data_IF_917700394899
#
_entry.id   IF_917700394899
#
_cell.length_a   1.000
_cell.length_b   1.000
_cell.length_c   1.000
_cell.angle_alpha   90.00
_cell.angle_beta   90.00
_cell.angle_gamma   90.00
#
_symmetry.space_group_name_H-M   'P 1'
#
loop_
_entity.id
_entity.type
_entity.pdbx_description
1 polymer ?
#
# COMPACT_ATOMS: atom_id res chain seq x y z
N UNK A 1 7.68 54.88 2.20
CA UNK A 1 7.03 53.72 1.80
C UNK A 1 7.74 52.78 1.67
N UNK A 2 7.62 51.13 1.63
CA UNK A 2 7.97 50.34 1.14
C UNK A 2 7.62 50.68 -0.88
N UNK A 3 8.90 49.39 -0.97
CA UNK A 3 8.91 50.05 -2.76
C UNK A 3 7.44 48.68 -2.71
N UNK A 4 7.02 48.75 -4.09
CA UNK A 4 5.91 47.52 -4.22
C UNK A 4 6.44 46.47 -4.61
N UNK A 5 5.70 45.41 -4.16
CA UNK A 5 6.37 43.95 -4.44
C UNK A 5 6.55 43.56 -5.58
N UNK A 6 7.55 43.17 -6.44
CA UNK A 6 8.26 42.89 -8.10
C UNK A 6 8.04 41.65 -8.11
N UNK A 7 8.66 40.86 -7.19
CA UNK A 7 8.50 39.82 -7.46
C UNK A 7 7.90 38.67 -5.91
N UNK A 8 7.40 37.57 -6.11
CA UNK A 8 6.87 36.68 -5.30
C UNK A 8 7.39 35.29 -5.32
N UNK A 9 8.01 35.37 -4.32
CA UNK A 9 8.90 33.63 -4.19
C UNK A 9 7.67 32.29 -3.10
N UNK A 10 7.25 31.73 -3.74
CA UNK A 10 6.10 31.00 -2.72
C UNK A 10 7.47 29.86 -2.05
N UNK A 11 7.67 29.80 -0.96
CA UNK A 11 8.13 28.89 0.01
C UNK A 11 7.57 27.84 0.34
N UNK A 12 6.05 27.57 0.04
CA UNK A 12 5.30 26.22 0.51
C UNK A 12 4.65 26.23 0.73
N UNK A 13 4.06 27.31 0.34
CA UNK A 13 2.09 27.87 0.49
C UNK A 13 1.73 26.50 -0.92
N UNK A 14 0.87 25.67 -0.77
CA UNK A 14 0.26 25.42 -1.42
C UNK A 14 -0.90 26.38 -2.05
N UNK A 15 -0.53 27.36 -2.73
CA UNK A 15 -2.10 28.14 -3.79
C UNK A 15 -2.37 26.52 -4.26
N UNK A 16 -3.56 26.16 -3.37
CA UNK A 16 -4.46 24.76 -4.06
C UNK A 16 -5.45 25.28 -4.98
N UNK A 17 -5.71 26.28 -4.83
CA UNK A 17 -6.75 26.87 -5.24
C UNK A 17 -6.43 27.31 -6.65
N UNK A 18 -6.02 28.35 -7.02
CA UNK A 18 -5.15 28.25 -8.08
C UNK A 18 -3.81 28.11 -9.11
N UNK A 19 -4.29 27.77 -10.59
CA UNK A 19 -3.03 27.29 -11.21
C UNK A 19 -2.02 28.82 -11.32
N UNK A 20 -0.45 28.82 -11.87
CA UNK A 20 0.48 29.71 -11.15
C UNK A 20 -0.30 30.77 -13.13
N UNK A 21 -0.96 30.33 -13.64
CA UNK A 21 -1.62 31.76 -14.67
C UNK A 21 -3.10 32.05 -13.94
N UNK A 22 -3.25 31.66 -13.41
CA UNK A 22 -4.69 32.38 -12.43
C UNK A 22 -4.23 32.83 -11.34
N UNK A 23 -3.30 32.64 -10.77
CA UNK A 23 -2.49 33.35 -9.70
C UNK A 23 -1.81 35.21 -10.24
N UNK A 24 -0.89 34.60 -11.40
CA UNK A 24 -0.48 35.62 -12.21
C UNK A 24 -1.58 36.43 -12.62
N UNK A 25 -3.02 36.14 -13.29
CA UNK A 25 -3.86 36.95 -13.56
C UNK A 25 -4.59 37.59 -12.34
N UNK A 26 -4.68 37.39 -11.34
CA UNK A 26 -5.37 37.62 -9.77
C UNK A 26 -4.27 38.87 -9.47
N UNK A 27 -3.27 38.68 -9.17
CA UNK A 27 -2.24 39.31 -9.36
C UNK A 27 -2.16 40.81 -10.29
N UNK A 28 -2.46 41.10 -11.39
CA UNK A 28 -2.85 42.25 -12.28
C UNK A 28 -3.98 42.45 -12.23
N UNK A 29 -5.17 41.79 -11.70
CA UNK A 29 -6.07 42.55 -11.16
C UNK A 29 -6.04 43.14 -9.82
N UNK A 30 -5.43 42.31 -8.81
CA UNK A 30 -5.62 43.41 -7.53
C UNK A 30 -4.60 44.71 -7.60
N UNK A 31 -3.59 44.79 -9.00
CA UNK A 31 -2.90 46.03 -8.60
C UNK A 31 -3.01 47.20 -9.81
N UNK A 32 -4.55 47.65 -10.02
CA UNK A 32 -4.88 48.26 -10.82
C UNK A 32 -4.77 50.39 -10.54
N UNK A 33 -3.53 50.62 -10.00
CA UNK A 33 -3.12 51.74 -10.34
C UNK A 33 -1.82 52.32 -11.00
N UNK A 34 -1.34 52.96 -10.99
CA UNK A 34 -0.72 53.87 -12.29
C UNK A 34 0.43 53.68 -12.12
N UNK A 35 1.30 52.54 -11.06
CA UNK A 35 2.99 52.60 -10.26
C UNK A 35 3.03 51.29 -10.66
N UNK A 36 2.47 50.21 -11.26
CA UNK A 36 2.47 49.03 -11.29
C UNK A 36 2.36 47.77 -12.67
N UNK A 37 3.08 47.07 -13.05
CA UNK A 37 3.23 45.95 -13.32
C UNK A 37 2.55 46.26 -14.90
N UNK A 38 2.90 46.24 -16.57
CA UNK A 38 2.25 46.08 -17.26
C UNK A 38 2.00 44.50 -17.70
N UNK A 39 2.42 43.60 -17.13
CA UNK A 39 2.82 42.11 -17.55
C UNK A 39 3.49 41.63 -15.93
N UNK A 40 3.02 40.02 -15.90
CA UNK A 40 3.72 39.47 -15.08
C UNK A 40 3.79 38.36 -15.77
N UNK A 41 5.53 37.96 -15.15
CA UNK A 41 6.38 36.23 -15.80
C UNK A 41 5.76 35.71 -14.81
N UNK A 42 5.77 34.33 -15.11
CA UNK A 42 5.11 33.20 -14.76
C UNK A 42 5.51 31.93 -14.87
N UNK A 43 5.80 30.40 -14.24
CA UNK A 43 6.17 29.66 -15.03
C UNK A 43 5.03 28.53 -15.46
N UNK A 44 5.07 28.32 -16.90
CA UNK A 44 3.61 27.59 -17.42
C UNK A 44 3.52 26.00 -16.61
N UNK A 45 2.44 25.46 -17.17
CA UNK A 45 2.49 23.86 -16.66
C UNK A 45 3.84 22.47 -17.83
N UNK A 46 4.29 23.32 -18.52
CA UNK A 46 5.51 22.69 -18.87
C UNK A 46 6.94 22.94 -18.62
N UNK A 47 6.85 23.99 -17.22
CA UNK A 47 8.08 24.31 -16.59
C UNK A 47 8.76 25.66 -17.66
N UNK A 48 7.68 26.36 -18.92
CA UNK A 48 8.07 27.24 -19.52
C UNK A 48 7.96 28.86 -18.94
N UNK A 49 8.68 29.37 -19.53
CA UNK A 49 8.76 30.83 -18.90
C UNK A 49 8.10 31.35 -19.66
N UNK A 50 6.56 32.26 -19.08
CA UNK A 50 5.35 32.41 -19.81
C UNK A 50 5.00 34.19 -19.07
N UNK A 51 4.78 34.96 -20.23
CA UNK A 51 4.08 36.24 -19.53
C UNK A 51 2.40 36.49 -20.33
N UNK A 52 2.16 37.07 -18.60
CA UNK A 52 0.78 37.39 -19.23
C UNK A 52 0.71 38.65 -18.72
N UNK A 53 -0.19 39.30 -20.38
CA UNK A 53 -0.29 41.04 -19.84
C UNK A 53 -1.76 41.14 -19.66
N UNK A 54 -2.04 42.44 -18.99
CA UNK A 54 -3.15 43.10 -18.67
C UNK A 54 -4.55 42.41 -19.20
N UNK A 55 -3.93 41.98 -20.42
CA UNK A 55 -5.61 41.69 -20.98
C UNK A 55 -5.72 40.40 -21.92
N UNK A 56 -4.67 39.83 -20.02
CA UNK A 56 -4.98 37.92 -20.11
C UNK A 56 -3.98 37.04 -21.45
N UNK A 57 -3.75 37.85 -22.02
CA UNK A 57 -3.11 36.95 -23.19
C UNK A 57 -1.32 36.61 -22.58
N UNK A 58 -1.56 35.34 -22.54
CA UNK A 58 -0.43 34.48 -22.66
C UNK A 58 0.58 34.44 -23.64
N UNK A 59 1.58 34.56 -23.43
CA UNK A 59 3.36 34.64 -24.46
C UNK A 59 4.21 33.90 -24.41
N UNK A 60 5.17 32.83 -24.78
CA UNK A 60 5.97 32.63 -24.19
C UNK A 60 7.16 33.95 -24.25
N UNK A 61 7.98 34.30 -22.63
CA UNK A 61 8.99 35.23 -22.44
C UNK A 61 9.89 35.10 -23.52
N UNK A 62 10.26 34.51 -24.81
CA UNK A 62 11.52 34.39 -25.61
C UNK A 62 10.86 35.25 -26.80
N UNK A 63 9.52 35.00 -26.87
CA UNK A 63 9.25 35.91 -28.10
C UNK A 63 8.14 37.27 -27.60
N UNK A 64 7.94 37.49 -26.53
CA UNK A 64 7.58 38.40 -25.89
C UNK A 64 8.30 39.78 -25.93
N UNK A 65 7.76 40.83 -26.30
CA UNK A 65 8.31 42.45 -26.24
C UNK A 65 8.89 42.82 -24.98
N UNK A 66 8.35 41.89 -23.46
CA UNK A 66 8.70 42.04 -22.06
C UNK A 66 9.91 40.94 -21.87
N UNK A 67 10.78 40.08 -22.68
CA UNK A 67 11.71 39.68 -22.75
C UNK A 67 13.17 40.24 -22.23
N UNK A 68 12.98 42.15 -22.37
CA UNK A 68 14.10 43.25 -22.77
C UNK A 68 13.90 43.65 -21.34
N UNK A 69 12.61 44.13 -20.82
CA UNK A 69 12.04 44.85 -19.88
C UNK A 69 11.74 43.86 -18.89
N UNK A 70 12.94 43.20 -18.02
CA UNK A 70 12.87 42.71 -16.99
C UNK A 70 11.49 43.36 -15.45
N UNK A 71 11.69 44.65 -15.69
CA UNK A 71 11.50 46.00 -14.76
C UNK A 71 9.85 45.44 -13.98
N UNK A 72 9.09 44.52 -14.35
CA UNK A 72 7.69 44.01 -14.53
C UNK A 72 8.03 42.95 -13.31
N UNK A 73 6.56 42.72 -13.05
CA UNK A 73 6.85 42.17 -11.63
C UNK A 73 6.74 40.18 -11.82
N UNK A 74 7.35 39.43 -11.19
CA UNK A 74 7.35 37.75 -11.41
C UNK A 74 6.53 37.52 -10.57
N UNK A 75 5.97 35.94 -11.08
CA UNK A 75 5.77 35.43 -9.61
C UNK A 75 6.30 34.01 -10.01
N UNK A 76 6.53 33.04 -8.71
CA UNK A 76 6.97 31.70 -9.27
C UNK A 76 7.11 30.77 -7.94
N UNK A 77 6.56 29.45 -8.78
CA UNK A 77 5.55 28.23 -7.94
C UNK A 77 6.65 26.63 -8.37
N UNK A 78 8.07 26.47 -7.44
CA UNK A 78 8.16 25.00 -7.60
C UNK A 78 9.52 25.17 -8.01
N UNK A 79 10.71 24.13 -7.94
CA UNK A 79 11.66 24.29 -7.63
C UNK A 79 12.60 24.49 -8.48
N UNK A 80 12.64 23.71 -10.01
CA UNK A 80 12.76 24.62 -11.30
C UNK A 80 12.52 25.78 -11.26
N UNK A 81 11.53 26.73 -11.31
CA UNK A 81 10.64 27.65 -11.46
C UNK A 81 12.19 28.67 -11.04
N UNK A 82 12.46 28.49 -9.74
CA UNK A 82 12.98 29.73 -8.99
C UNK A 82 14.49 29.39 -9.29
N UNK A 83 14.87 28.68 -10.51
CA UNK A 83 16.62 28.81 -11.16
C UNK A 83 16.81 29.67 -12.07
N UNK A 84 15.44 29.76 -12.84
CA UNK A 84 15.33 30.42 -14.28
C UNK A 84 15.26 31.71 -14.26
N UNK A 85 14.65 32.55 -13.03
CA UNK A 85 14.14 33.83 -13.18
C UNK A 85 15.22 34.29 -11.29
N UNK A 86 16.14 33.49 -10.92
CA UNK A 86 16.59 33.98 -10.10
C UNK A 86 17.84 34.70 -10.76
N UNK A 87 18.34 33.76 -11.39
CA UNK A 87 19.41 33.93 -12.48
C UNK A 87 19.20 35.30 -13.28
N UNK A 88 18.14 35.93 -13.53
CA UNK A 88 17.94 36.88 -14.50
C UNK A 88 17.57 38.46 -12.97
N UNK A 89 16.87 38.25 -12.01
CA UNK A 89 16.47 39.47 -10.92
C UNK A 89 17.60 40.15 -10.68
N UNK A 90 18.70 40.55 -11.16
CA UNK A 90 20.07 40.84 -10.51
C UNK A 90 20.26 42.51 -10.35
N UNK A 91 19.16 43.12 -10.54
CA UNK A 91 19.30 44.70 -10.30
C UNK A 91 17.94 45.12 -9.67
N UNK A 92 17.64 45.74 -8.48
CA UNK A 92 17.10 46.58 -7.85
C UNK A 92 15.17 46.33 -7.95
N UNK A 93 14.88 44.99 -7.66
CA UNK A 93 13.94 44.58 -7.35
C UNK A 93 13.63 44.42 -6.16
N UNK A 94 12.13 44.54 -5.26
CA UNK A 94 11.73 44.04 -4.28
C UNK A 94 11.32 42.78 -4.16
N UNK A 95 11.32 41.60 -3.41
CA UNK A 95 10.99 40.22 -3.20
C UNK A 95 10.11 40.17 -1.91
N UNK A 96 9.32 39.44 -2.16
CA UNK A 96 8.19 39.09 -1.13
C UNK A 96 8.20 37.66 -0.67
N UNK A 97 8.37 36.85 0.34
CA UNK A 97 8.12 35.52 0.75
C UNK A 97 6.71 34.89 0.99
N UNK A 98 5.85 35.00 0.60
CA UNK A 98 4.57 33.91 1.28
C UNK A 98 4.88 33.03 2.06
N UNK A 99 4.50 33.07 3.38
CA UNK A 99 4.45 32.02 3.91
C UNK A 99 3.46 31.41 4.87
N UNK A 100 2.97 29.99 4.67
CA UNK A 100 2.06 29.41 5.64
C UNK A 100 1.88 29.23 6.80
N UNK A 101 1.07 29.55 7.34
CA UNK A 101 1.20 29.42 8.82
C UNK A 101 1.65 28.08 9.33
N UNK A 102 1.54 26.95 8.59
CA UNK A 102 2.29 25.94 9.18
C UNK A 102 3.60 26.10 8.74
N UNK A 103 4.04 26.61 7.95
CA UNK A 103 6.05 26.48 7.72
C UNK A 103 6.29 27.45 8.48
N UNK A 104 5.29 28.97 8.83
CA UNK A 104 5.58 30.25 10.31
C UNK A 104 5.86 29.31 10.83
N UNK A 105 5.19 28.49 11.63
CA UNK A 105 5.45 27.43 13.13
C UNK A 105 6.77 26.85 12.97
N UNK A 106 7.39 25.91 11.78
CA UNK A 106 8.78 25.65 11.48
C UNK A 106 9.81 26.87 11.59
N UNK A 107 10.09 27.58 10.98
CA UNK A 107 10.46 28.72 10.96
C UNK A 107 10.69 29.85 12.26
N UNK A 108 9.10 29.87 13.34
CA UNK A 108 9.84 30.24 14.46
C UNK A 108 10.18 29.29 15.68
N UNK A 109 9.73 28.14 15.06
CA UNK A 109 10.68 27.33 16.51
C UNK A 109 12.42 27.43 16.41
N UNK A 110 12.53 27.70 15.05
CA UNK A 110 14.81 27.79 15.00
C UNK A 110 14.90 29.70 14.93
N UNK A 111 14.07 30.19 14.63
CA UNK A 111 13.90 31.95 15.03
C UNK A 111 14.41 32.42 16.48
N UNK A 112 14.78 33.57 16.98
CA UNK A 112 15.20 34.08 18.03
C UNK A 112 13.62 34.56 18.20
N UNK A 113 12.99 34.36 19.76
CA UNK A 113 11.72 34.88 20.35
C UNK A 113 10.85 36.20 20.36
N UNK A 114 11.61 37.02 19.24
CA UNK A 114 10.88 38.01 19.24
C UNK A 114 9.52 38.23 18.07
N UNK A 115 9.01 36.74 17.60
CA UNK A 115 7.83 36.90 17.25
C UNK A 115 7.88 37.85 15.27
N UNK A 116 8.37 38.02 15.12
CA UNK A 116 8.67 38.31 13.70
C UNK A 116 9.57 38.02 12.71
N UNK A 117 9.11 37.49 11.41
CA UNK A 117 10.31 36.81 11.08
C UNK A 117 10.87 37.40 9.83
N UNK A 118 12.01 37.67 9.65
CA UNK A 118 13.02 38.32 8.68
C UNK A 118 13.31 37.34 7.58
N UNK A 119 14.06 37.98 6.31
CA UNK A 119 14.08 36.92 5.24
C UNK A 119 15.30 36.34 5.74
N UNK A 120 16.33 36.54 6.48
CA UNK A 120 17.46 35.51 7.04
C UNK A 120 16.49 34.00 7.84
N UNK A 121 15.88 34.35 8.63
CA UNK A 121 14.89 33.41 8.87
C UNK A 121 14.40 32.03 8.10
N UNK A 122 13.94 32.60 6.93
CA UNK A 122 12.80 31.81 5.83
C UNK A 122 13.95 31.55 5.00
N UNK A 123 15.51 31.88 4.86
CA UNK A 123 16.73 31.08 4.36
C UNK A 123 16.99 30.08 4.61
N UNK A 124 17.77 30.62 6.47
CA UNK A 124 17.80 29.54 7.16
C UNK A 124 17.08 28.41 7.30
N UNK A 125 15.84 28.82 7.06
CA UNK A 125 14.76 27.21 7.10
C UNK A 125 14.75 26.73 6.12
N UNK A 126 15.41 27.22 4.83
CA UNK A 126 15.40 26.72 3.33
C UNK A 126 16.10 25.92 3.29
N UNK A 127 17.60 26.48 3.47
CA UNK A 127 18.61 25.82 3.78
C UNK A 127 18.86 24.64 4.75
N UNK A 128 18.10 24.86 5.96
CA UNK A 128 18.16 23.95 7.13
C UNK A 128 17.07 22.49 6.54
N UNK A 129 16.05 22.99 5.96
CA UNK A 129 14.94 21.54 5.88
C UNK A 129 15.65 20.94 4.05
N UNK A 130 16.47 21.94 2.91
CA UNK A 130 16.71 20.96 2.36
C UNK A 130 18.53 19.96 2.61
N UNK A 131 18.79 20.54 3.44
CA UNK A 131 19.96 19.84 4.59
C UNK A 131 19.58 18.44 4.65
N UNK A 132 18.75 18.47 5.73
CA UNK A 132 17.63 17.40 6.14
C UNK A 132 17.00 16.74 4.71
N UNK A 133 16.38 17.06 4.11
CA UNK A 133 16.21 16.38 2.89
C UNK A 133 17.07 15.45 2.51
N UNK A 134 18.37 16.50 1.92
CA UNK A 134 19.69 15.48 1.34
C UNK A 134 20.16 14.78 2.21
N UNK A 135 19.95 14.67 3.75
CA UNK A 135 20.55 13.74 4.57
C UNK A 135 19.33 12.52 5.05
N UNK A 136 18.16 12.51 4.42
CA UNK A 136 17.09 11.76 4.45
C UNK A 136 17.50 10.33 3.19
N UNK A 137 17.68 11.68 2.18
CA UNK A 137 18.00 10.50 0.72
C UNK A 137 19.39 9.79 0.84
N UNK A 138 20.51 10.47 1.32
CA UNK A 138 21.61 9.36 1.72
C UNK A 138 21.32 7.82 1.60
N UNK A 139 20.39 7.00 2.06
CA UNK A 139 20.42 5.75 2.18
C UNK A 139 19.90 5.39 0.99
N UNK A 140 19.09 5.59 0.27
CA UNK A 140 18.46 5.66 -0.85
C UNK A 140 19.40 5.80 -2.00
N UNK A 141 20.04 6.76 -2.11
CA UNK A 141 21.43 7.10 -3.15
C UNK A 141 22.44 6.22 -2.96
N UNK A 142 22.45 5.57 -1.73
CA UNK A 142 23.35 4.64 -1.44
C UNK A 142 23.26 3.36 -1.73
N UNK A 143 22.38 2.50 -1.64
CA UNK A 143 21.74 1.82 -1.97
C UNK A 143 21.22 1.41 -3.81
N UNK A 144 20.57 2.69 -4.28
CA UNK A 144 20.88 2.50 -5.95
C UNK A 144 22.76 2.47 -6.74
N UNK A 145 23.48 2.86 -5.66
CA UNK A 145 25.09 2.86 -6.22
C UNK A 145 25.55 1.82 -5.63
N UNK A 146 24.92 1.19 -4.83
CA UNK A 146 25.86 -0.35 -4.58
C UNK A 146 24.70 -1.34 -5.67
N UNK A 147 23.56 -1.23 -5.97
CA UNK A 147 22.85 -1.84 -6.53
C UNK A 147 23.75 -2.04 -8.27
N UNK A 148 23.57 -0.47 -8.20
CA UNK A 148 24.36 0.02 -9.95
C UNK A 148 25.52 -1.03 -10.01
N UNK A 149 26.13 -1.28 -8.73
CA UNK A 149 27.82 -1.25 -8.39
C UNK A 149 27.71 -3.22 -8.86
N UNK A 150 26.57 -3.39 -8.47
CA UNK A 150 26.06 -4.88 -8.34
C UNK A 150 26.24 -5.50 -9.89
N UNK A 151 25.00 -4.65 -10.06
CA UNK A 151 24.31 -5.33 -11.69
C UNK A 151 25.81 -5.41 -12.56
N UNK A 152 26.32 -4.10 -12.90
CA UNK A 152 27.53 -3.59 -13.56
C UNK A 152 28.47 -4.96 -13.63
N UNK A 153 28.52 -5.14 -12.32
CA UNK A 153 29.36 -6.77 -12.42
C UNK A 153 28.57 -7.99 -12.84
N UNK A 154 27.54 -8.02 -12.65
CA UNK A 154 26.67 -8.82 -13.53
C UNK A 154 26.60 -8.93 -14.66
N UNK A 155 26.92 -7.60 -15.35
CA UNK A 155 26.45 -7.18 -16.58
C UNK A 155 27.71 -7.69 -17.17
N UNK A 156 29.00 -7.20 -16.96
CA UNK A 156 30.41 -7.64 -17.65
C UNK A 156 31.09 -8.92 -17.33
N UNK A 157 30.31 -10.07 -16.47
CA UNK A 157 30.41 -11.24 -16.60
C UNK A 157 29.33 -11.86 -18.07
N UNK A 158 28.77 -11.80 -18.31
CA UNK A 158 27.86 -11.85 -19.43
C UNK A 158 28.43 -11.39 -20.47
N UNK A 159 28.91 -10.23 -20.73
CA UNK A 159 29.35 -9.53 -22.42
C UNK A 159 30.65 -10.38 -22.32
N UNK A 160 30.87 -12.06 -22.40
CA UNK A 160 32.01 -12.53 -23.73
C UNK A 160 31.92 -11.68 -24.81
N UNK A 161 32.82 -11.93 -25.75
CA UNK A 161 33.18 -11.26 -26.83
C UNK A 161 32.55 -11.38 -28.03
N UNK A 162 31.38 -12.66 -28.12
CA UNK A 162 30.80 -12.97 -29.40
C UNK A 162 29.15 -13.44 -29.14
N UNK A 163 28.46 -13.48 -28.15
CA UNK A 163 27.25 -13.71 -27.75
C UNK A 163 26.90 -13.25 -26.61
N UNK A 164 25.89 -12.61 -26.35
CA UNK A 164 25.23 -12.15 -25.34
C UNK A 164 23.52 -13.34 -24.80
N UNK A 165 24.16 -14.31 -24.80
CA UNK A 165 23.58 -15.53 -24.22
C UNK A 165 23.12 -15.31 -22.79
N UNK A 166 22.12 -14.89 -22.87
CA UNK A 166 21.04 -14.48 -21.25
C UNK A 166 20.41 -16.35 -20.80
N UNK A 167 21.80 -17.25 -20.25
CA UNK A 167 21.18 -18.18 -19.43
C UNK A 167 19.59 -17.34 -18.57
N UNK A 168 19.10 -18.55 -17.92
CA UNK A 168 18.28 -18.52 -16.60
C UNK A 168 18.87 -18.14 -15.67
N UNK A 169 19.90 -19.15 -15.72
CA UNK A 169 20.65 -18.55 -14.36
C UNK A 169 20.83 -17.22 -13.83
N UNK A 170 21.48 -16.51 -14.83
CA UNK A 170 22.03 -14.85 -14.83
C UNK A 170 20.57 -14.10 -15.18
N UNK A 171 19.95 -14.26 -15.53
CA UNK A 171 18.71 -13.49 -15.48
C UNK A 171 18.40 -13.70 -14.12
N UNK A 172 17.96 -14.62 -13.47
CA UNK A 172 17.88 -15.06 -11.57
C UNK A 172 18.89 -14.59 -10.85
N UNK A 173 20.10 -13.96 -11.32
CA UNK A 173 21.05 -12.81 -10.60
C UNK A 173 20.68 -11.61 -10.76
N UNK A 174 20.35 -11.27 -11.59
CA UNK A 174 19.74 -10.03 -11.74
C UNK A 174 18.70 -9.64 -11.31
N UNK A 175 18.03 -10.33 -11.22
CA UNK A 175 16.51 -10.17 -10.13
C UNK A 175 16.43 -9.41 -8.82
N UNK A 176 15.66 -8.73 -8.22
CA UNK A 176 16.00 -8.40 -6.99
C UNK A 176 14.49 -8.68 -6.49
N UNK A 177 14.76 -8.13 -5.16
CA UNK A 177 12.87 -9.46 -4.68
C UNK A 177 12.73 -7.89 -4.75
N UNK A 178 10.80 -7.51 -5.24
CA UNK A 178 10.21 -6.42 -5.55
C UNK A 178 9.58 -5.55 -4.36
N UNK A 179 9.44 -7.05 -3.52
CA UNK A 179 8.55 -6.64 -2.01
C UNK A 179 9.03 -7.39 -0.76
N UNK A 180 9.81 -6.87 0.02
CA UNK A 180 10.29 -7.46 1.48
C UNK A 180 8.69 -8.35 1.95
N UNK A 181 9.36 -9.28 2.28
CA UNK A 181 8.09 -10.96 3.30
C UNK A 181 8.01 -9.85 4.13
N UNK A 182 7.17 -9.97 4.76
CA UNK A 182 6.71 -10.09 6.04
C UNK A 182 7.57 -10.34 7.15
N UNK A 183 8.26 -11.39 7.58
CA UNK A 183 9.51 -11.30 8.23
C UNK A 183 10.05 -10.79 7.97
N UNK A 184 10.72 -10.21 7.08
CA UNK A 184 12.06 -9.07 6.67
C UNK A 184 11.47 -8.28 7.01
N UNK A 185 9.73 -7.62 7.21
CA UNK A 185 9.29 -6.01 7.35
C UNK A 185 9.09 -6.00 9.25
N UNK A 186 8.60 -7.46 9.61
CA UNK A 186 8.26 -6.94 11.26
C UNK A 186 8.73 -7.76 11.95
N UNK A 187 10.04 -8.99 11.58
CA UNK A 187 10.61 -9.33 12.74
C UNK A 187 11.40 -8.63 13.28
N UNK A 188 11.09 -8.51 14.63
CA UNK A 188 11.85 -7.62 15.36
C UNK A 188 13.83 -8.20 15.13
N UNK A 189 14.32 -7.40 14.51
CA UNK A 189 15.70 -7.77 14.42
C UNK A 189 16.68 -6.68 15.21
N UNK A 190 17.79 -7.05 15.91
CA UNK A 190 19.08 -6.45 16.45
C UNK A 190 19.41 -5.64 15.15
N UNK A 191 19.59 -4.72 15.01
CA UNK A 191 20.13 -3.57 13.82
C UNK A 191 21.12 -4.74 13.04
N UNK A 192 20.48 -5.53 11.66
CA UNK A 192 21.56 -6.00 10.88
C UNK A 192 21.28 -4.99 9.82
N UNK A 193 22.26 -4.01 9.59
CA UNK A 193 22.59 -3.63 8.59
C UNK A 193 22.85 -3.89 7.28
N UNK A 194 21.79 -4.69 6.43
CA UNK A 194 22.06 -4.83 5.23
C UNK A 194 23.14 -4.02 4.14
N UNK A 195 22.95 -2.65 3.93
CA UNK A 195 23.68 -2.04 3.45
C UNK A 195 25.27 -1.98 4.23
N UNK A 196 25.63 -2.06 5.16
CA UNK A 196 26.89 -1.90 5.54
C UNK A 196 27.76 -3.72 4.87
N UNK A 197 26.92 -4.81 5.44
CA UNK A 197 27.03 -5.97 5.00
C UNK A 197 27.63 -6.37 3.35
N UNK A 198 26.78 -5.45 2.41
CA UNK A 198 27.10 -5.10 1.22
C UNK A 198 27.98 -4.42 1.20
N UNK A 199 28.50 -3.00 1.78
CA UNK A 199 29.56 -2.40 1.04
C UNK A 199 30.97 -3.28 1.68
N UNK A 200 30.71 -3.84 3.13
CA UNK A 200 32.00 -5.22 3.69
C UNK A 200 32.01 -5.94 2.39
N UNK A 201 31.20 -6.40 1.52
CA UNK A 201 31.18 -7.78 0.71
C UNK A 201 32.11 -7.00 -0.66
N UNK A 202 31.76 -5.72 -0.98
CA UNK A 202 32.21 -5.01 -1.81
C UNK A 202 33.71 -4.61 -1.52
N UNK A 203 34.96 -4.99 -1.92
CA UNK A 203 36.15 -4.20 -1.73
C UNK A 203 36.33 -3.61 -3.26
N UNK A 204 35.09 -2.27 -3.81
CA UNK A 204 35.79 -1.88 -4.88
C UNK A 204 35.75 -0.04 -4.29
N UNK A 205 36.35 1.04 -5.13
CA UNK A 205 36.76 1.91 -4.59
C UNK A 205 35.81 2.88 -4.64
N UNK A 206 34.84 2.48 -5.70
CA UNK A 206 33.27 3.30 -5.36
C UNK A 206 32.35 2.79 -4.28
N UNK A 207 32.41 1.45 -3.79
CA UNK A 207 31.75 1.42 -2.69
C UNK A 207 32.37 1.89 -1.51
N UNK A 208 33.48 1.80 -1.51
CA UNK A 208 34.49 2.51 -0.27
C UNK A 208 34.05 4.19 -0.27
N UNK A 209 34.07 4.51 -1.31
CA UNK A 209 33.52 6.44 -1.40
C UNK A 209 32.23 6.26 -1.22
N UNK A 210 31.32 5.09 -1.53
CA UNK A 210 29.81 5.84 -1.03
C UNK A 210 29.61 5.78 0.45
N UNK A 211 30.59 4.73 0.83
CA UNK A 211 30.30 4.19 2.74
C UNK A 211 30.99 5.35 3.20
N UNK A 212 31.92 6.11 2.88
CA UNK A 212 32.63 7.43 3.21
C UNK A 212 31.69 8.60 3.12
N UNK A 213 31.41 8.64 2.18
CA UNK A 213 29.73 9.62 2.00
C UNK A 213 28.46 9.31 2.74
N UNK A 214 28.46 8.42 3.44
CA UNK A 214 27.13 8.26 4.45
C UNK A 214 27.43 8.54 5.69
N UNK A 215 29.03 7.98 5.81
CA UNK A 215 29.60 8.48 7.31
C UNK A 215 29.35 9.69 7.45
N UNK A 216 29.81 10.69 6.12
CA UNK A 216 29.76 12.22 5.82
C UNK A 216 28.25 12.67 6.80
N UNK A 217 27.25 12.41 6.74
CA UNK A 217 26.25 12.62 6.61
C UNK A 217 25.26 12.26 8.01
N UNK A 218 26.51 11.40 8.81
CA UNK A 218 26.13 11.26 9.88
C UNK A 218 25.39 9.45 9.97
N UNK A 219 25.91 8.32 10.30
CA UNK A 219 25.51 6.90 10.22
C UNK A 219 24.24 6.90 9.66
N UNK A 220 23.50 6.86 9.07
CA UNK A 220 21.77 7.14 9.05
C UNK A 220 21.75 5.61 9.59
N UNK A 221 20.72 5.76 10.31
CA UNK A 221 19.88 4.12 10.55
C UNK A 221 19.57 3.76 9.35
N UNK A 222 20.38 3.00 8.28
CA UNK A 222 20.14 2.20 7.21
C UNK A 222 18.64 1.38 6.79
N UNK A 223 18.10 1.35 8.08
CA UNK A 223 16.68 0.40 8.01
C UNK A 223 15.83 1.34 8.72
N UNK A 224 14.87 2.38 7.62
CA UNK A 224 13.45 2.74 7.75
C UNK A 224 13.06 2.19 6.42
N UNK A 225 12.18 0.81 6.51
CA UNK A 225 11.78 0.76 5.13
C UNK A 225 10.02 0.84 5.26
N UNK A 226 9.86 1.90 6.44
CA UNK A 226 8.97 3.08 6.36
C UNK A 226 9.29 4.53 5.54
N UNK A 227 10.31 5.03 5.61
CA UNK A 227 11.16 5.99 4.86
C UNK A 227 11.28 5.67 3.44
N UNK A 228 11.71 4.87 3.68
CA UNK A 228 12.29 4.09 1.85
C UNK A 228 10.78 4.40 0.78
N UNK A 229 9.96 3.83 1.43
CA UNK A 229 8.32 3.72 1.26
C UNK A 229 7.92 5.29 0.36
N UNK A 230 7.42 5.83 1.83
CA UNK A 230 6.97 7.35 1.64
C UNK A 230 8.03 8.50 1.00
N UNK A 231 9.24 8.28 1.44
CA UNK A 231 10.31 8.65 0.32
C UNK A 231 10.58 8.61 -0.90
N UNK A 232 10.19 7.34 -1.72
CA UNK A 232 10.38 6.69 -2.73
C UNK A 232 9.17 7.10 -3.52
N UNK A 233 7.49 7.44 -2.60
CA UNK A 233 6.55 8.27 -3.02
C UNK A 233 6.71 8.87 -3.10
N UNK A 234 7.71 10.17 -2.51
CA UNK A 234 7.62 11.61 -2.92
C UNK A 234 8.39 11.63 -4.32
N UNK A 235 9.54 10.77 -5.03
CA UNK A 235 10.54 10.77 -5.99
C UNK A 235 9.30 10.40 -7.03
N UNK A 236 9.03 9.16 -6.37
CA UNK A 236 8.09 8.71 -8.26
C UNK A 236 6.98 9.12 -8.82
N UNK A 237 6.66 10.60 -7.81
CA UNK A 237 5.87 11.48 -8.97
C UNK A 237 6.22 12.02 -10.03
N UNK A 238 7.33 12.08 -9.89
CA UNK A 238 8.18 12.69 -11.11
C UNK A 238 8.98 11.19 -12.44
N UNK A 239 8.82 9.97 -11.93
CA UNK A 239 9.66 9.09 -12.94
C UNK A 239 8.02 8.16 -13.46
N UNK A 240 7.95 8.32 -14.73
CA UNK A 240 6.79 7.18 -15.80
C UNK A 240 7.40 6.20 -15.10
N UNK A 241 6.95 5.11 -14.62
CA UNK A 241 7.24 3.72 -14.50
C UNK A 241 5.82 3.26 -15.30
N UNK A 242 6.73 2.06 -16.07
CA UNK A 242 5.95 1.68 -17.19
C UNK A 242 5.60 -0.26 -16.04
N UNK A 243 4.81 -0.16 -15.20
CA UNK A 243 4.74 -1.98 -14.32
C UNK A 243 4.14 -2.81 -15.45
N UNK A 244 5.19 -3.55 -15.55
CA UNK A 244 4.41 -5.06 -16.70
C UNK A 244 4.29 -6.21 -15.47
N UNK A 245 3.25 -6.02 -14.87
CA UNK A 245 2.22 -7.05 -13.97
C UNK A 245 2.44 -8.53 -14.82
N UNK A 246 3.28 -9.26 -13.88
CA UNK A 246 3.48 -10.65 -14.22
C UNK A 246 2.07 -11.25 -13.44
N UNK A 247 1.19 -11.77 -14.43
CA UNK A 247 0.27 -12.48 -14.39
C UNK A 247 0.38 -14.24 -13.80
N UNK A 248 -0.24 -14.63 -12.86
CA UNK A 248 -0.57 -15.86 -13.18
C UNK A 248 -0.40 -16.62 -14.23
N UNK A 249 0.17 -18.11 -13.88
CA UNK A 249 0.30 -18.91 -15.29
C UNK A 249 -1.09 -19.12 -15.68
N UNK A 250 -1.13 -19.53 -17.22
CA UNK A 250 -2.20 -20.06 -17.34
C UNK A 250 -2.48 -21.33 -16.96
N UNK A 251 -3.80 -21.32 -16.39
CA UNK A 251 -4.42 -22.94 -16.00
C UNK A 251 -5.59 -22.92 -16.33
N UNK A 252 -6.01 -24.04 -16.66
CA UNK A 252 -7.27 -24.78 -17.17
C UNK A 252 -8.19 -24.47 -15.91
N UNK A 253 -9.61 -23.69 -15.81
CA UNK A 253 -10.56 -23.88 -14.79
C UNK A 253 -10.87 -25.13 -14.52
N UNK A 254 -11.28 -25.19 -13.38
CA UNK A 254 -12.16 -26.67 -13.19
C UNK A 254 -13.76 -26.34 -13.56
N UNK A 255 -14.10 -27.26 -13.93
CA UNK A 255 -15.63 -27.35 -14.26
C UNK A 255 -16.71 -27.14 -13.03
N UNK A 256 -17.21 -25.79 -12.61
CA UNK A 256 -18.01 -26.39 -11.16
C UNK A 256 -19.21 -27.34 -11.61
N UNK A 257 -19.25 -27.42 -10.25
CA UNK A 257 -20.62 -28.34 -9.68
C UNK A 257 -21.11 -28.40 -8.31
N UNK A 258 -22.20 -28.44 -8.51
CA UNK A 258 -23.38 -28.17 -7.05
C UNK A 258 -23.36 -30.00 -7.12
N UNK A 259 -22.70 -30.02 -5.73
CA UNK A 259 -23.06 -31.52 -4.77
C UNK A 259 -24.48 -31.83 -4.29
N UNK A 260 -24.93 -33.13 -4.30
CA UNK A 260 -26.61 -33.52 -4.31
C UNK A 260 -26.39 -33.12 -2.19
N UNK A 261 -25.70 -33.56 -2.05
CA UNK A 261 -25.40 -33.29 0.24
C UNK A 261 -25.08 -31.64 0.24
N UNK A 262 -24.97 -31.03 -0.67
CA UNK A 262 -25.22 -28.99 -0.87
C UNK A 262 -26.56 -29.20 -0.99
N UNK A 263 -27.20 -29.45 -1.65
CA UNK A 263 -28.73 -29.30 -2.07
C UNK A 263 -29.37 -29.63 -0.93
N UNK A 264 -29.19 -30.89 -0.40
CA UNK A 264 -29.64 -31.40 0.96
C UNK A 264 -29.40 -30.78 2.07
N UNK A 265 -28.37 -29.62 2.03
CA UNK A 265 -28.11 -29.15 3.19
C UNK A 265 -29.11 -27.76 3.33
N UNK A 266 -28.98 -27.37 2.10
CA UNK A 266 -30.20 -26.30 2.06
C UNK A 266 -31.61 -26.42 2.44
N UNK A 267 -32.12 -27.49 1.69
CA UNK A 267 -33.37 -28.04 2.31
C UNK A 267 -33.82 -28.32 3.22
N UNK A 268 -32.75 -28.94 3.95
CA UNK A 268 -32.86 -29.47 5.43
C UNK A 268 -32.25 -29.29 6.53
N UNK A 269 -30.95 -28.48 6.58
CA UNK A 269 -29.95 -27.63 7.21
C UNK A 269 -29.44 -28.58 7.82
N UNK A 270 -29.24 -29.94 7.24
CA UNK A 270 -28.24 -31.42 7.85
C UNK A 270 -27.29 -31.49 6.53
N UNK A 271 -25.69 -31.63 7.14
CA UNK A 271 -24.83 -32.53 6.69
C UNK A 271 -24.99 -34.00 7.19
N UNK A 272 -24.76 -34.64 6.05
CA UNK A 272 -25.24 -36.43 5.75
C UNK A 272 -23.74 -36.99 6.44
N UNK A 273 -23.76 -37.85 7.43
CA UNK A 273 -22.14 -38.06 8.00
C UNK A 273 -21.54 -38.76 7.29
N UNK A 274 -20.22 -38.55 7.00
CA UNK A 274 -19.37 -39.26 5.23
C UNK A 274 -19.39 -38.75 4.60
N UNK A 275 -20.23 -37.33 4.00
CA UNK A 275 -20.44 -36.79 2.99
C UNK A 275 -19.12 -36.41 2.28
N UNK A 276 -18.88 -36.64 1.06
CA UNK A 276 -17.56 -36.16 0.62
C UNK A 276 -18.01 -34.68 0.36
N UNK A 277 -18.82 -34.06 0.26
CA UNK A 277 -19.12 -32.21 -0.69
C UNK A 277 -18.19 -31.65 -0.01
N UNK A 278 -17.66 -31.31 1.26
CA UNK A 278 -17.29 -30.83 2.34
C UNK A 278 -15.84 -31.34 3.00
N UNK A 279 -14.77 -30.60 3.45
CA UNK A 279 -13.98 -30.70 3.83
C UNK A 279 -13.95 -29.56 5.12
N UNK A 280 -12.97 -29.96 5.96
CA UNK A 280 -12.32 -28.93 6.98
C UNK A 280 -11.63 -27.95 6.30
N UNK A 281 -11.96 -26.46 6.65
CA UNK A 281 -11.70 -25.45 5.63
C UNK A 281 -10.01 -25.37 5.81
N UNK A 282 -9.16 -25.33 6.90
CA UNK A 282 -7.76 -25.29 6.45
C UNK A 282 -6.82 -26.63 5.90
N UNK A 283 -7.77 -27.59 5.73
CA UNK A 283 -7.32 -28.86 4.94
C UNK A 283 -7.56 -28.50 3.78
N UNK A 284 -8.39 -27.44 3.18
CA UNK A 284 -8.25 -27.02 1.69
C UNK A 284 -6.96 -26.46 1.24
N UNK A 285 -6.31 -26.03 2.35
CA UNK A 285 -5.03 -25.38 2.34
C UNK A 285 -3.45 -26.49 1.72
N UNK A 286 -3.95 -27.43 2.16
CA UNK A 286 -2.97 -28.92 2.44
C UNK A 286 -2.09 -28.89 0.75
N UNK A 287 -2.20 -28.25 -0.47
CA UNK A 287 -2.00 -28.22 -1.12
C UNK A 287 -1.18 -27.17 -1.61
N UNK A 288 -0.92 -26.17 -0.74
CA UNK A 288 -0.70 -24.60 -0.93
C UNK A 288 0.35 -24.37 -0.23
N UNK A 289 1.28 -23.53 -0.78
CA UNK A 289 3.00 -22.85 0.27
C UNK A 289 2.23 -22.96 2.30
N UNK A 290 0.97 -23.31 2.59
CA UNK A 290 0.78 -23.38 4.17
C UNK A 290 1.16 -24.26 4.33
N UNK A 291 0.92 -25.44 3.24
CA UNK A 291 1.41 -26.89 3.69
C UNK A 291 3.01 -26.95 4.60
N UNK A 292 3.77 -26.77 3.97
CA UNK A 292 4.90 -26.51 4.18
C UNK A 292 5.23 -25.93 5.89
N UNK A 293 4.01 -25.02 6.62
CA UNK A 293 4.03 -24.70 7.86
C UNK A 293 3.34 -25.98 8.67
N UNK A 294 4.00 -26.80 9.92
CA UNK A 294 3.65 -27.38 10.81
C UNK A 294 2.32 -27.34 10.99
N UNK A 295 1.11 -28.41 11.00
CA UNK A 295 -0.11 -27.91 12.10
C UNK A 295 -0.92 -27.62 11.12
N UNK A 296 -1.37 -27.13 9.71
CA UNK A 296 -2.28 -27.58 9.06
C UNK A 296 -3.50 -28.22 9.42
N UNK A 297 -3.51 -29.50 9.51
CA UNK A 297 -4.17 -30.48 10.11
C UNK A 297 -4.51 -30.58 11.38
N UNK A 298 -3.91 -29.79 12.06
CA UNK A 298 -4.06 -29.90 13.66
C UNK A 298 -5.02 -28.94 13.65
N UNK A 299 -5.54 -27.93 13.16
CA UNK A 299 -6.28 -26.93 13.00
C UNK A 299 -8.09 -27.90 13.28
N UNK A 300 -9.16 -26.85 14.13
CA UNK A 300 -10.07 -27.78 14.19
C UNK A 300 -11.25 -27.84 13.20
N UNK A 301 -11.65 -28.61 12.93
CA UNK A 301 -12.74 -28.98 11.39
C UNK A 301 -14.02 -28.18 11.25
N UNK A 302 -14.69 -27.77 12.65
CA UNK A 302 -15.68 -26.93 12.74
C UNK A 302 -15.89 -25.99 11.21
N UNK A 303 -15.45 -25.43 10.75
CA UNK A 303 -15.43 -24.77 9.55
C UNK A 303 -15.48 -25.32 8.58
N UNK A 304 -16.36 -25.46 7.58
CA UNK A 304 -16.03 -26.25 6.30
C UNK A 304 -16.45 -25.52 4.90
N UNK A 305 -15.60 -25.86 3.99
CA UNK A 305 -15.64 -25.32 2.78
C UNK A 305 -16.09 -26.28 1.78
N UNK A 306 -16.81 -26.26 0.23
CA UNK A 306 -17.18 -26.82 -0.39
C UNK A 306 -16.21 -27.37 -1.24
N UNK A 307 -16.61 -29.02 -1.66
CA UNK A 307 -15.62 -29.07 -3.30
C UNK A 307 -14.69 -27.78 -4.35
N UNK A 308 -16.35 -27.29 -4.37
CA UNK A 308 -15.94 -26.51 -5.60
C UNK A 308 -15.76 -25.40 -5.37
N UNK A 309 -15.64 -24.75 -3.77
CA UNK A 309 -14.97 -23.49 -3.88
C UNK A 309 -13.53 -23.87 -3.46
N UNK A 310 -12.61 -25.14 -3.09
CA UNK A 310 -11.50 -25.68 -2.74
C UNK A 310 -10.91 -25.74 -3.70
N UNK A 311 -11.62 -26.31 -5.29
CA UNK A 311 -10.29 -26.64 -6.21
C UNK A 311 -11.18 -25.95 -7.62
N UNK A 312 -10.09 -24.65 -7.71
CA UNK A 312 -10.77 -23.45 -8.51
C UNK A 312 -10.06 -24.12 -10.25
N UNK A 313 -9.02 -24.83 -10.34
CA UNK A 313 -8.26 -25.02 -11.53
C UNK A 313 -8.17 -26.45 -11.19
N UNK A 314 -7.74 -27.57 -12.81
CA UNK A 314 -7.65 -28.85 -12.95
C UNK A 314 -6.08 -28.85 -12.02
N UNK A 315 -5.72 -30.40 -11.37
CA UNK A 315 -4.40 -30.48 -11.13
C UNK A 315 -3.69 -30.61 -12.47
N UNK A 316 -2.97 -29.41 -12.14
CA UNK A 316 -1.64 -29.02 -12.84
C UNK A 316 -0.27 -30.07 -12.03
N UNK A 317 0.68 -30.71 -13.16
CA UNK A 317 1.78 -31.13 -12.50
C UNK A 317 2.44 -30.21 -11.34
N UNK A 318 2.76 -31.28 -10.28
CA UNK A 318 3.13 -30.22 -9.18
C UNK A 318 3.81 -29.60 -9.01
N UNK A 319 5.16 -29.63 -9.96
CA UNK A 319 6.64 -29.40 -9.88
C UNK A 319 6.74 -28.48 -10.35
N UNK A 320 6.03 -27.25 -11.16
CA UNK A 320 5.89 -26.35 -11.92
C UNK A 320 5.14 -24.77 -11.50
N UNK A 321 4.42 -24.80 -10.73
CA UNK A 321 3.35 -23.80 -9.90
C UNK A 321 2.95 -24.01 -8.51
N UNK A 322 2.41 -23.26 -7.88
CA UNK A 322 2.38 -22.47 -6.44
C UNK A 322 0.60 -22.78 -6.64
N UNK A 323 -0.27 -23.68 -6.26
CA UNK A 323 -1.71 -22.80 -6.10
C UNK A 323 -2.68 -21.76 -5.52
N UNK A 324 -1.57 -21.44 -5.02
CA UNK A 324 -1.93 -20.14 -4.03
C UNK A 324 -2.30 -19.02 -4.88
N UNK A 325 -1.94 -18.99 -6.15
CA UNK A 325 -2.64 -17.52 -7.08
C UNK A 325 -4.16 -18.14 -7.11
N UNK A 326 -4.35 -19.84 -6.88
CA UNK A 326 -5.65 -20.10 -7.26
C UNK A 326 -6.77 -19.62 -6.50
N UNK A 327 -6.14 -19.35 -5.33
CA UNK A 327 -7.25 -19.36 -3.93
C UNK A 327 -8.50 -18.17 -3.78
N UNK A 328 -9.17 -19.20 -3.56
CA UNK A 328 -10.85 -17.92 -3.60
C UNK A 328 -11.17 -17.19 -2.50
N UNK A 329 -11.19 -16.17 -2.58
CA UNK A 329 -11.46 -14.82 -1.57
C UNK A 329 -12.70 -15.59 -0.81
N UNK A 330 -12.96 -15.54 0.66
CA UNK A 330 -14.14 -15.99 1.49
C UNK A 330 -14.92 -14.88 0.94
N UNK A 331 -15.69 -15.28 0.69
CA UNK A 331 -17.20 -14.07 0.00
C UNK A 331 -18.44 -14.43 0.78
N UNK A 332 -18.99 -16.07 0.33
CA UNK A 332 -19.92 -16.36 0.79
C UNK A 332 -19.61 -17.64 1.86
N UNK A 333 -20.79 -17.06 2.95
CA UNK A 333 -20.71 -18.27 3.79
C UNK A 333 -21.94 -18.37 4.23
N UNK A 334 -22.54 -20.24 3.97
CA UNK A 334 -23.35 -20.51 4.79
C UNK A 334 -23.70 -21.21 5.96
N UNK A 335 -25.08 -20.50 6.95
CA UNK A 335 -24.92 -21.39 8.01
C UNK A 335 -26.01 -21.91 7.80
N UNK A 336 -26.09 -23.38 9.04
CA UNK A 336 -27.40 -24.04 9.13
C UNK A 336 -28.12 -23.36 10.61
N UNK A 337 -29.28 -23.41 10.83
CA UNK A 337 -29.60 -23.56 12.05
C UNK A 337 -30.03 -24.75 12.82
N UNK A 338 -29.37 -24.71 14.29
CA UNK A 338 -30.60 -26.04 15.03
C UNK A 338 -32.07 -25.19 15.32
N UNK A 339 -33.08 -26.21 15.01
CA UNK A 339 -33.99 -26.18 15.80
C UNK A 339 -34.11 -25.67 17.23
N UNK A 340 -34.01 -24.22 18.01
CA UNK A 340 -34.11 -25.13 19.56
C UNK A 340 -35.76 -25.03 19.41
N UNK A 341 -35.85 -25.98 20.34
CA UNK A 341 -37.19 -26.51 21.28
C UNK A 341 -37.44 -25.52 21.58
N UNK A 342 -36.30 -24.86 22.49
CA UNK A 342 -37.63 -23.46 23.60
C UNK A 342 -37.60 -22.65 22.78
N UNK A 343 -38.56 -22.10 23.66
CA UNK A 343 -39.69 -20.89 23.29
C UNK A 343 -38.59 -19.44 23.31
N UNK A 344 -37.67 -19.38 24.51
CA UNK A 344 -37.00 -18.67 24.78
C UNK A 344 -35.68 -18.36 24.70
N UNK A 345 -35.30 -18.94 23.35
CA UNK A 345 -33.75 -18.87 22.86
C UNK A 345 -33.52 -18.71 21.37
N UNK A 346 -32.70 -18.23 21.04
CA UNK A 346 -32.47 -17.53 19.62
C UNK A 346 -31.72 -18.87 19.08
N UNK A 347 -32.07 -19.33 17.82
CA UNK A 347 -31.85 -20.19 17.36
C UNK A 347 -30.28 -20.23 16.82
N UNK A 348 -29.31 -21.37 17.59
CA UNK A 348 -28.03 -21.13 17.53
C UNK A 348 -27.51 -22.09 16.13
N UNK A 349 -26.54 -21.29 15.51
CA UNK A 349 -25.80 -22.34 14.40
C UNK A 349 -25.11 -23.55 14.64
N UNK A 350 -25.40 -24.76 13.81
CA UNK A 350 -24.78 -25.80 13.95
C UNK A 350 -23.59 -26.21 13.66
N UNK A 351 -23.57 -25.51 11.34
CA UNK A 351 -22.67 -25.29 10.73
C UNK A 351 -22.16 -24.36 10.06
N UNK A 352 -21.24 -24.23 9.63
CA UNK A 352 -20.90 -23.15 9.13
C UNK A 352 -19.94 -23.23 8.02
N UNK A 353 -20.31 -23.13 6.69
CA UNK A 353 -19.84 -23.98 4.95
C UNK A 353 -19.51 -22.76 4.04
N UNK A 354 -18.13 -22.51 3.96
CA UNK A 354 -17.79 -21.56 3.22
C UNK A 354 -17.94 -21.93 1.84
N UNK A 355 -18.38 -21.48 0.39
CA UNK A 355 -18.76 -22.29 -0.05
C UNK A 355 -18.23 -20.89 -1.51
N UNK A 356 -18.82 -21.62 -3.10
CA UNK A 356 -18.09 -20.74 -4.17
C UNK A 356 -19.05 -19.80 -4.40
N UNK A 357 -18.68 -18.56 -5.16
CA UNK A 357 -19.56 -17.85 -5.87
C UNK A 357 -20.39 -18.71 -6.90
N UNK A 358 -20.22 -19.59 -7.49
CA UNK A 358 -21.03 -20.28 -7.97
C UNK A 358 -22.23 -20.80 -7.63
N UNK A 359 -21.99 -21.71 -6.46
CA UNK A 359 -22.67 -22.11 -5.64
C UNK A 359 -24.02 -21.07 -4.96
N UNK A 360 -23.35 -20.27 -5.03
CA UNK A 360 -23.97 -19.23 -3.74
C UNK A 360 -25.41 -18.82 -5.19
N UNK A 361 -24.37 -18.55 -6.28
CA UNK A 361 -25.73 -17.88 -7.52
C UNK A 361 -26.77 -18.62 -7.51
N UNK A 362 -26.30 -20.31 -8.21
CA UNK A 362 -27.39 -21.34 -8.61
C UNK A 362 -28.43 -21.61 -7.55
N UNK A 363 -27.97 -21.78 -5.79
CA UNK A 363 -28.59 -22.28 -4.87
C UNK A 363 -29.18 -21.07 -4.53
N UNK A 364 -28.85 -19.68 -4.75
CA UNK A 364 -29.63 -18.70 -4.09
C UNK A 364 -31.17 -18.24 -4.23
N UNK A 365 -32.08 -19.06 -5.02
CA UNK A 365 -33.39 -19.07 -4.84
C UNK A 365 -33.31 -20.11 -3.90
N UNK A 366 -33.39 -21.35 -4.14
CA UNK A 366 -33.49 -22.37 -2.73
C UNK A 366 -33.30 -22.00 -1.32
N UNK A 367 -32.27 -21.33 -1.01
CA UNK A 367 -31.64 -20.44 -0.02
C UNK A 367 -32.85 -19.21 0.68
N UNK A 368 -33.21 -18.75 -0.51
CA UNK A 368 -34.14 -17.49 -0.57
C UNK A 368 -35.56 -18.08 0.31
N UNK A 369 -35.60 -19.26 -0.10
CA UNK A 369 -36.76 -19.74 0.16
C UNK A 369 -37.13 -20.61 1.55
N UNK A 370 -35.75 -21.15 1.58
CA UNK A 370 -34.71 -21.70 3.11
C UNK A 370 -35.18 -21.27 4.36
N UNK A 371 -35.87 -21.90 5.45
CA UNK A 371 -36.11 -21.67 6.95
C UNK A 371 -35.08 -21.98 7.97
N UNK A 372 -33.75 -23.38 6.66
CA UNK A 372 -33.12 -24.14 7.53
C UNK A 372 -31.59 -23.22 7.87
N UNK A 373 -31.41 -22.76 6.91
CA UNK A 373 -29.99 -21.66 5.98
C UNK A 373 -29.90 -20.37 5.94
N UNK A 374 -28.93 -19.99 6.36
CA UNK A 374 -28.78 -18.55 6.26
C UNK A 374 -27.20 -18.21 5.49
N UNK A 375 -27.62 -17.40 4.06
CA UNK A 375 -26.75 -17.81 3.43
C UNK A 375 -25.69 -16.10 3.61
N UNK A 376 -24.89 -15.80 3.79
CA UNK A 376 -24.17 -14.38 4.78
C UNK A 376 -22.56 -14.38 4.04
N UNK A 377 -23.33 -12.62 3.65
CA UNK A 377 -21.85 -11.74 2.79
C UNK A 377 -20.90 -11.59 3.93
N UNK A 378 -19.42 -12.24 3.74
CA UNK A 378 -18.66 -11.92 4.72
C UNK A 378 -17.28 -11.01 3.57
N UNK A 379 -16.90 -10.38 4.89
CA UNK A 379 -15.58 -9.23 4.35
C UNK A 379 -14.63 -9.13 5.50
N UNK A 380 -13.25 -10.14 5.19
CA UNK A 380 -12.80 -9.70 6.29
C UNK A 380 -11.98 -8.51 6.72
N UNK A 381 -11.79 -7.96 7.77
CA UNK A 381 -11.34 -6.68 8.35
C UNK A 381 -9.47 -6.76 7.87
N UNK A 382 -9.48 -5.81 6.95
CA UNK A 382 -8.18 -5.45 6.30
C UNK A 382 -7.21 -4.02 6.75
N UNK A 383 -8.62 -3.07 7.48
CA UNK A 383 -8.20 -2.37 7.95
C UNK A 383 -9.20 -1.68 9.05
N UNK A 384 -8.34 -0.80 10.41
CA UNK A 384 -8.47 -0.53 11.59
C UNK A 384 -9.65 0.73 10.93
N UNK A 385 -10.11 0.87 9.97
CA UNK A 385 -11.22 2.55 9.39
C UNK A 385 -11.96 1.60 9.28
N UNK A 386 -12.31 0.34 8.81
CA UNK A 386 -13.30 -0.47 8.87
C UNK A 386 -13.90 -1.13 9.86
N UNK A 387 -15.46 -0.76 9.95
CA UNK A 387 -15.97 -1.25 10.70
C UNK A 387 -16.04 -3.14 11.26
N UNK A 388 -16.19 -3.82 11.91
CA UNK A 388 -15.46 -5.20 12.39
C UNK A 388 -17.59 -6.10 12.24
N UNK A 389 -17.07 -6.94 10.78
CA UNK A 389 -18.44 -7.40 10.25
C UNK A 389 -18.32 -8.85 10.62
N UNK A 390 -17.62 -9.44 11.78
CA UNK A 390 -17.57 -10.74 12.21
C UNK A 390 -18.92 -11.10 12.91
N UNK A 391 -19.80 -10.35 12.58
CA UNK A 391 -21.39 -10.86 13.04
C UNK A 391 -21.89 -11.68 12.35
N UNK A 392 -21.56 -11.20 10.60
CA UNK A 392 -22.24 -12.33 9.38
C UNK A 392 -23.15 -11.37 9.24
N UNK A 393 -23.22 -9.92 9.26
CA UNK A 393 -24.45 -9.20 9.59
C UNK A 393 -24.99 -7.93 8.29
N UNK A 394 -23.86 -7.88 7.83
CA UNK A 394 -23.85 -7.19 6.40
C UNK A 394 -24.92 -7.27 5.60
N UNK A 395 -24.69 -8.80 4.82
CA UNK A 395 -25.71 -9.13 3.93
C UNK A 395 -26.46 -10.33 4.19
N UNK A 396 -27.75 -10.49 4.35
CA UNK A 396 -27.95 -11.90 4.62
C UNK A 396 -29.49 -12.35 3.90
N UNK A 397 -29.64 -13.44 3.54
CA UNK A 397 -30.75 -14.26 2.65
C UNK A 397 -30.91 -15.67 3.43
N UNK A 398 -32.55 -15.19 3.65
CA UNK A 398 -32.93 -16.40 4.57
C UNK A 398 -34.44 -16.58 3.90
N UNK A 399 -35.27 -17.46 3.66
CA UNK A 399 -36.25 -17.75 4.04
C UNK A 399 -37.71 -17.52 5.37
N UNK A 400 -36.86 -17.31 6.58
CA UNK A 400 -37.04 -17.02 7.74
C UNK A 400 -37.20 -15.45 7.84
N UNK A 401 -37.76 -14.63 7.97
CA UNK A 401 -37.39 -13.09 9.11
C UNK A 401 -36.24 -13.14 10.24
N UNK A 402 -35.37 -12.75 9.20
CA UNK A 402 -34.03 -13.13 10.43
C UNK A 402 -34.07 -12.16 11.61
N UNK A 403 -34.51 -13.36 12.58
CA UNK A 403 -34.38 -13.59 14.25
C UNK A 403 -32.80 -13.59 13.96
N UNK A 404 -32.03 -12.94 15.27
CA UNK A 404 -30.60 -12.59 15.38
C UNK A 404 -30.16 -13.86 15.74
N UNK A 405 -29.28 -14.48 14.34
CA UNK A 405 -28.94 -15.78 14.83
C UNK A 405 -27.90 -15.93 16.07
N UNK A 406 -27.83 -16.64 16.72
CA UNK A 406 -26.41 -16.98 17.41
C UNK A 406 -25.53 -17.46 16.64
N UNK A 407 -24.47 -16.83 16.57
CA UNK A 407 -22.97 -17.67 16.39
C UNK A 407 -22.23 -17.70 17.49
N UNK A 408 -22.13 -19.56 17.50
CA UNK A 408 -20.59 -19.52 18.59
C UNK A 408 -19.38 -18.72 18.67
N UNK A 409 -18.86 -18.37 18.79
CA UNK A 409 -17.49 -17.71 18.95
C UNK A 409 -16.19 -18.37 18.45
N UNK A 410 -16.40 -19.72 18.86
CA UNK A 410 -15.49 -20.72 18.05
C UNK A 410 -15.43 -20.51 16.72
N UNK A 411 -16.68 -20.43 15.95
CA UNK A 411 -16.98 -20.02 14.18
C UNK A 411 -16.08 -19.09 13.75
N UNK A 412 -16.58 -18.06 14.75
CA UNK A 412 -16.35 -16.80 14.44
C UNK A 412 -14.95 -16.91 14.83
N UNK A 413 -13.80 -17.35 15.48
CA UNK A 413 -12.56 -17.06 15.17
C UNK A 413 -11.71 -18.15 14.29
N UNK A 414 -12.24 -19.10 13.89
CA UNK A 414 -11.56 -19.97 13.02
C UNK A 414 -12.13 -19.54 11.29
N UNK A 415 -13.41 -19.06 11.49
CA UNK A 415 -13.53 -18.44 10.14
C UNK A 415 -12.66 -17.02 9.96
N UNK A 416 -12.24 -15.92 10.99
CA UNK A 416 -11.64 -15.07 10.97
C UNK A 416 -10.18 -15.35 10.63
N UNK A 417 -9.74 -16.31 11.18
CA UNK A 417 -8.37 -17.15 11.22
C UNK A 417 -8.32 -17.49 9.29
N UNK A 418 -9.59 -18.44 8.87
CA UNK A 418 -9.12 -18.96 7.62
C UNK A 418 -9.13 -17.47 6.55
N UNK A 419 -9.90 -16.51 7.10
CA UNK A 419 -9.98 -15.48 6.11
C UNK A 419 -9.44 -14.33 6.33
N UNK A 420 -7.93 -14.82 6.81
CA UNK A 420 -7.26 -13.62 7.27
C UNK A 420 -7.53 -12.45 7.40
N UNK A 421 -8.40 -12.64 8.70
CA UNK A 421 -8.39 -11.23 9.06
C UNK A 421 -7.48 -10.51 9.93
N UNK A 422 -6.64 -9.67 9.70
CA UNK A 422 -5.69 -8.89 10.07
C UNK A 422 -5.78 -7.89 11.58
N UNK A 423 -7.38 -7.05 12.01
CA UNK A 423 -7.61 -6.53 12.82
C UNK A 423 -8.67 -7.06 13.91
N UNK A 424 -7.68 -7.38 15.04
CA UNK A 424 -9.08 -7.94 15.76
C UNK A 424 -9.73 -6.59 16.06
N UNK A 425 -11.10 -6.63 17.08
CA UNK A 425 -11.97 -5.95 17.64
C UNK A 425 -11.74 -5.21 18.99
N UNK A 426 -11.37 -5.90 19.70
CA UNK A 426 -11.10 -6.33 21.39
C UNK A 426 -10.13 -6.36 21.52
N UNK A 427 -9.43 -6.60 22.96
CA UNK A 427 -8.17 -7.38 23.36
C UNK A 427 -9.14 -8.83 24.33
N UNK A 428 -10.46 -9.22 24.46
CA UNK A 428 -11.03 -10.36 24.53
C UNK A 428 -10.88 -11.36 23.35
N UNK A 429 -10.77 -10.49 22.22
CA UNK A 429 -11.02 -11.45 21.00
C UNK A 429 -9.69 -11.94 20.67
N UNK A 430 -8.54 -11.09 21.17
CA UNK A 430 -7.14 -11.40 20.87
C UNK A 430 -6.91 -12.49 22.45
N UNK A 431 -7.47 -12.29 22.99
CA UNK A 431 -7.32 -13.36 24.31
C UNK A 431 -7.73 -14.54 23.38
N UNK A 432 -9.35 -14.71 22.92
CA UNK A 432 -10.02 -15.70 22.98
C UNK A 432 -9.30 -16.41 21.23
N UNK A 433 -8.30 -15.69 20.70
CA UNK A 433 -7.70 -15.92 19.63
C UNK A 433 -6.67 -17.01 20.03
N UNK A 434 -5.86 -16.62 20.90
CA UNK A 434 -4.75 -16.88 21.46
C UNK A 434 -5.15 -18.22 22.17
N UNK A 435 -5.91 -18.56 23.16
CA UNK A 435 -6.38 -19.82 23.66
C UNK A 435 -6.74 -20.76 22.62
N UNK A 436 -7.51 -20.26 21.59
CA UNK A 436 -7.79 -21.11 20.63
C UNK A 436 -6.42 -21.71 19.91
N UNK A 437 -5.86 -20.51 19.52
CA UNK A 437 -4.35 -21.33 19.15
C UNK A 437 -3.51 -22.41 19.91
N UNK A 438 -3.35 -21.68 21.38
CA UNK A 438 -2.53 -22.55 22.15
C UNK A 438 -3.34 -24.21 22.80
N UNK A 439 -4.53 -24.04 22.42
CA UNK A 439 -5.20 -25.10 22.42
C UNK A 439 -4.86 -26.36 21.59
N UNK A 440 -4.66 -25.60 20.68
CA UNK A 440 -4.32 -27.10 19.60
C UNK A 440 -2.39 -27.21 19.08
N UNK A 441 -2.04 -25.78 19.73
CA UNK A 441 -0.57 -26.36 19.76
C UNK A 441 0.32 -26.57 20.74
N UNK A 442 0.41 -27.19 21.04
CA UNK A 442 1.52 -27.51 22.66
C UNK A 442 2.76 -27.05 22.35
N UNK A 443 3.07 -27.21 21.13
CA UNK A 443 4.72 -27.19 20.38
C UNK A 443 4.82 -25.44 19.90
N UNK A 444 3.53 -24.71 20.05
CA UNK A 444 3.68 -23.17 19.66
C UNK A 444 3.92 -22.30 20.64
N UNK A 445 3.85 -22.70 21.95
CA UNK A 445 3.39 -22.34 22.98
C UNK A 445 5.10 -21.67 23.63
N UNK A 446 5.84 -22.04 23.05
CA UNK A 446 7.06 -22.14 23.37
C UNK A 446 8.13 -20.89 22.82
N UNK A 447 7.91 -20.51 21.27
CA UNK A 447 8.33 -19.98 20.53
C UNK A 447 7.59 -19.00 19.79
N UNK A 448 7.19 -17.80 19.89
CA UNK A 448 6.90 -16.98 18.96
C UNK A 448 5.33 -16.58 19.04
N UNK A 449 4.76 -16.45 20.35
CA UNK A 449 3.58 -15.40 20.30
C UNK A 449 3.60 -14.30 18.92
N UNK A 450 3.76 -14.07 17.86
CA UNK A 450 3.17 -13.53 17.39
C UNK A 450 2.97 -13.38 15.39
N UNK A 451 1.60 -12.97 15.16
CA UNK A 451 1.45 -12.71 14.12
C UNK A 451 1.08 -13.75 13.10
N UNK A 452 2.50 -14.03 12.92
CA UNK A 452 2.55 -14.52 11.95
C UNK A 452 1.29 -15.92 11.21
N UNK A 453 0.80 -16.23 11.69
CA UNK A 453 -0.25 -17.21 11.59
C UNK A 453 -1.29 -16.54 10.75
N UNK A 454 -2.06 -15.74 11.47
CA UNK A 454 -2.84 -14.69 11.07
C UNK A 454 -2.77 -13.66 9.76
N UNK A 455 -1.26 -13.07 9.88
CA UNK A 455 -0.95 -12.75 8.49
C UNK A 455 -0.55 -13.56 7.32
N UNK A 456 0.38 -14.88 7.58
CA UNK A 456 0.40 -15.95 6.25
C UNK A 456 -1.09 -16.24 5.69
N UNK A 457 -1.94 -16.64 6.59
CA UNK A 457 -3.25 -16.85 5.76
C UNK A 457 -4.08 -15.67 5.24
N UNK A 458 -2.97 -14.08 5.57
CA UNK A 458 -3.87 -13.28 5.13
C UNK A 458 -2.78 -12.77 3.72
N UNK A 459 -1.77 -13.28 3.80
CA UNK A 459 -0.47 -13.24 2.66
C UNK A 459 -0.81 -13.89 1.53
N UNK A 460 -1.08 -15.35 1.68
CA UNK A 460 -2.00 -16.42 0.69
C UNK A 460 -3.28 -15.73 -0.07
N UNK A 461 -3.78 -14.97 0.40
CA UNK A 461 -4.94 -14.35 0.32
C UNK A 461 -5.14 -13.01 -0.05
N UNK A 462 -3.94 -11.95 0.16
CA UNK A 462 -3.55 -10.77 -0.15
C UNK A 462 -2.36 -10.37 -0.82
N UNK A 463 -1.55 -11.18 -1.32
CA UNK A 463 -1.10 -11.14 -2.35
C UNK A 463 -1.63 -10.71 -3.59
N UNK A 464 -3.06 -11.25 -4.22
CA UNK A 464 -3.68 -10.47 -5.26
C UNK A 464 -4.69 -9.40 -5.08
N UNK A 465 -4.97 -8.43 -3.73
CA UNK A 465 -5.88 -7.40 -3.23
C UNK A 465 -4.91 -6.49 -4.29
N UNK A 466 -3.95 -6.22 -3.89
CA UNK A 466 -3.28 -5.52 -4.09
C UNK A 466 -2.21 -5.21 -5.75
N UNK A 467 -2.70 -6.37 -6.57
CA UNK A 467 -2.42 -5.96 -8.14
C UNK A 467 -3.02 -5.83 -8.95
#
# INVERSE_FOLDING_TARGET
MAPPAQVILDVGAQVLELTNAEAANEWLRLTSNSDMPQAVIFCDDTDGLSVMDRKGRIESLQTSPFAKQLDGSCYTRGKSDKRQISSRLAQGQSVVFCVPDEIRKKITTRASDNGNIEVSDVLFWAISETWQNMKGNIPLWATQGLRFLRHERLWNEIRTQDDTLLSSNHVRRFLEDEALSLEQRYRPRANQDGLADFIHSDQSQAASLIATRCREFGSVSYHSAKMDEEQEREVAAEAEREQQVQRPPKARPKKHEIHEDMKKLVSTGVIAEGSTAFLPAFRSLDKTSAARHPGVDQFPGKLLVTRDYAQTVEPIDILSFSPDFFQRPVQWVLTSRHGSNSIDHKPTVNRMVIISPYEAQELYPSIKDSKHVTLHLCVPRSNLGLKPLDKLDLYNVSGEVTSALRIPRSFIIELNLFVGKLYLSSYEEYVEVCDFLAWYGSQWARTVLSLQTVLFCAEIRTTEQNA
#
